data_IF_048985813562
#
_entry.id   IF_048985813562
#
_cell.length_a   1.000
_cell.length_b   1.000
_cell.length_c   1.000
_cell.angle_alpha   90.00
_cell.angle_beta   90.00
_cell.angle_gamma   90.00
#
_symmetry.space_group_name_H-M   'P 1'
#
loop_
_entity.id
_entity.type
_entity.pdbx_description
1 polymer ?
#
# COMPACT_ATOMS: atom_id res chain seq x y z
N UNK A 1 -66.12 6.04 -17.74
CA UNK A 1 -65.01 5.33 -16.93
C UNK A 1 -64.21 6.48 -17.12
N UNK A 2 -63.45 7.21 -16.03
CA UNK A 2 -62.57 7.93 -15.95
C UNK A 2 -61.59 7.81 -15.28
N UNK A 3 -60.44 7.86 -16.56
CA UNK A 3 -58.94 7.63 -15.84
C UNK A 3 -58.19 8.92 -15.26
N UNK A 4 -58.25 8.91 -14.21
CA UNK A 4 -57.21 9.84 -13.51
C UNK A 4 -56.12 10.20 -13.38
N UNK A 5 -55.43 10.73 -14.60
CA UNK A 5 -53.71 10.71 -14.35
C UNK A 5 -53.72 11.48 -13.75
N UNK A 6 -52.58 11.12 -12.32
CA UNK A 6 -52.46 11.32 -11.21
C UNK A 6 -51.26 12.26 -12.01
N UNK A 7 -51.01 13.62 -12.17
CA UNK A 7 -50.04 14.20 -12.42
C UNK A 7 -48.84 14.30 -11.65
N UNK A 8 -47.94 13.68 -11.79
CA UNK A 8 -46.46 13.40 -10.58
C UNK A 8 -46.77 15.28 -10.67
N UNK A 9 -46.42 15.84 -9.32
CA UNK A 9 -45.90 16.81 -9.04
C UNK A 9 -44.84 17.58 -9.57
N UNK A 10 -44.14 17.91 -10.20
CA UNK A 10 -42.71 18.32 -10.59
C UNK A 10 -42.18 18.83 -9.63
N UNK A 11 -42.70 19.70 -8.89
CA UNK A 11 -42.68 20.34 -7.75
C UNK A 11 -42.07 20.16 -6.38
N UNK A 12 -42.62 18.59 -6.61
CA UNK A 12 -42.58 17.53 -5.37
C UNK A 12 -41.47 16.54 -5.84
N UNK A 13 -40.86 16.21 -7.26
CA UNK A 13 -39.87 16.00 -7.55
C UNK A 13 -38.36 16.83 -7.33
N UNK A 14 -38.22 17.94 -7.42
CA UNK A 14 -37.73 19.18 -7.24
C UNK A 14 -37.13 19.17 -5.47
N UNK A 15 -38.10 18.87 -4.73
CA UNK A 15 -37.62 19.12 -3.44
C UNK A 15 -37.13 18.33 -2.99
N UNK A 16 -37.02 16.48 -3.91
CA UNK A 16 -36.38 15.27 -2.99
C UNK A 16 -35.30 14.84 -3.70
N UNK A 17 -35.01 16.21 -5.31
CA UNK A 17 -33.67 15.75 -5.76
C UNK A 17 -32.51 15.60 -5.63
N UNK A 18 -32.43 16.67 -4.32
CA UNK A 18 -30.66 16.99 -3.69
C UNK A 18 -30.60 15.67 -2.25
N UNK A 19 -31.86 14.91 -2.14
CA UNK A 19 -32.02 14.04 -1.21
C UNK A 19 -31.73 12.70 -2.23
N UNK A 20 -32.23 12.52 -3.22
CA UNK A 20 -31.83 11.26 -4.16
C UNK A 20 -30.43 11.33 -4.36
N UNK A 21 -29.89 12.82 -5.12
CA UNK A 21 -28.05 12.40 -5.69
C UNK A 21 -27.30 12.24 -4.37
N UNK A 22 -28.13 13.01 -2.74
CA UNK A 22 -27.28 12.42 -1.38
C UNK A 22 -26.95 10.64 -1.73
N UNK A 23 -28.16 10.27 -1.95
CA UNK A 23 -28.25 8.83 -1.21
C UNK A 23 -27.37 7.95 -2.64
N UNK A 24 -27.32 8.41 -3.88
CA UNK A 24 -26.94 7.72 -5.00
C UNK A 24 -25.26 7.82 -4.51
N UNK A 25 -24.91 8.87 -4.21
CA UNK A 25 -23.38 9.43 -3.32
C UNK A 25 -23.33 7.83 -2.33
N UNK A 26 -23.95 8.17 -1.92
CA UNK A 26 -23.44 7.19 -0.48
C UNK A 26 -23.39 5.39 -0.88
N UNK A 27 -23.91 5.28 -1.92
CA UNK A 27 -24.26 3.79 -2.53
C UNK A 27 -22.69 3.13 -3.10
N UNK A 28 -21.73 4.35 -3.36
CA UNK A 28 -20.52 4.34 -4.41
C UNK A 28 -19.10 3.76 -3.53
N UNK A 29 -19.32 3.43 -2.26
CA UNK A 29 -18.28 2.61 -1.36
C UNK A 29 -18.59 1.46 -0.99
N UNK A 30 -18.69 0.61 -2.19
CA UNK A 30 -18.21 -0.92 -2.17
C UNK A 30 -17.00 -0.91 -2.74
N UNK A 31 -15.72 -0.69 -1.94
CA UNK A 31 -14.26 -1.29 -2.20
C UNK A 31 -14.54 -2.67 -2.35
N UNK A 32 -14.02 -2.86 -3.28
CA UNK A 32 -13.98 -4.28 -4.19
C UNK A 32 -12.85 -4.65 -3.33
N UNK A 33 -12.55 -5.45 -2.23
CA UNK A 33 -11.62 -6.51 -1.53
C UNK A 33 -10.92 -7.31 -2.48
N UNK A 34 -10.73 -6.49 -3.47
CA UNK A 34 -9.73 -7.81 -4.55
C UNK A 34 -8.82 -9.00 -3.66
N UNK A 35 -9.57 -10.34 -3.58
CA UNK A 35 -8.63 -10.88 -2.98
C UNK A 35 -7.78 -11.50 -3.98
N UNK A 36 -6.34 -12.24 -3.83
CA UNK A 36 -5.97 -12.89 -4.36
C UNK A 36 -6.63 -14.07 -4.68
N UNK A 37 -6.30 -14.86 -5.61
CA UNK A 37 -6.28 -15.65 -6.57
C UNK A 37 -5.95 -17.13 -6.25
N UNK A 38 -5.74 -16.91 -5.02
CA UNK A 38 -4.57 -18.14 -4.06
C UNK A 38 -5.66 -19.19 -3.86
N UNK A 39 -5.47 -20.37 -4.26
CA UNK A 39 -6.15 -21.81 -4.08
C UNK A 39 -5.79 -22.17 -2.21
N UNK A 40 -6.80 -22.73 -1.39
CA UNK A 40 -7.02 -23.02 -0.22
C UNK A 40 -6.31 -23.93 -0.04
N UNK A 41 -5.41 -25.08 -0.88
CA UNK A 41 -4.57 -25.74 -0.93
C UNK A 41 -3.14 -25.76 -1.27
N UNK A 42 -3.08 -24.23 -1.82
CA UNK A 42 -1.52 -24.00 -2.40
C UNK A 42 -0.87 -24.53 -1.88
N UNK A 43 0.37 -25.12 -2.38
CA UNK A 43 1.95 -24.98 -1.58
C UNK A 43 2.65 -23.83 -2.12
N UNK A 44 3.55 -23.67 -0.50
CA UNK A 44 4.30 -22.40 -0.69
C UNK A 44 4.90 -22.00 -1.72
N UNK A 45 5.67 -22.82 -2.73
CA UNK A 45 6.40 -22.36 -4.16
C UNK A 45 4.54 -22.07 -5.07
N UNK A 46 3.82 -22.06 -5.14
CA UNK A 46 2.45 -22.00 -5.53
C UNK A 46 2.22 -20.26 -5.25
N UNK A 47 2.13 -19.76 -4.32
CA UNK A 47 1.56 -19.14 -3.29
C UNK A 47 2.60 -17.55 -3.78
N UNK A 48 4.39 -18.57 -3.44
CA UNK A 48 4.94 -17.12 -3.96
C UNK A 48 5.43 -17.14 -5.64
N UNK A 49 4.71 -18.21 -6.60
CA UNK A 49 4.76 -17.77 -8.07
C UNK A 49 3.56 -16.98 -7.73
N UNK A 50 2.53 -17.20 -7.28
CA UNK A 50 1.37 -16.08 -7.22
C UNK A 50 1.65 -14.63 -6.92
N UNK A 51 2.31 -14.65 -6.00
CA UNK A 51 2.40 -13.04 -5.61
C UNK A 51 3.58 -12.39 -6.57
N UNK A 52 4.45 -13.52 -7.07
CA UNK A 52 5.31 -13.13 -8.32
C UNK A 52 4.78 -12.19 -9.96
N UNK A 53 3.60 -13.02 -9.78
CA UNK A 53 2.86 -12.94 -10.92
C UNK A 53 1.83 -11.30 -10.74
N UNK A 54 1.54 -11.09 -9.63
CA UNK A 54 1.14 -9.63 -9.19
C UNK A 54 2.38 -8.41 -8.64
N UNK A 55 3.53 -8.75 -8.26
CA UNK A 55 4.12 -7.87 -8.70
C UNK A 55 4.84 -7.51 -9.91
N UNK A 56 5.18 -8.70 -10.77
CA UNK A 56 5.37 -8.57 -12.22
C UNK A 56 4.31 -7.32 -12.84
N UNK A 57 3.15 -7.62 -12.25
CA UNK A 57 1.91 -7.22 -13.23
C UNK A 57 1.43 -5.90 -12.69
N UNK A 58 2.20 -5.06 -11.36
CA UNK A 58 2.35 -4.00 -10.88
C UNK A 58 1.05 -3.95 -10.02
N UNK A 59 0.67 -5.44 -10.10
CA UNK A 59 -0.65 -5.15 -8.59
C UNK A 59 -0.17 -5.44 -7.40
N UNK A 60 -0.12 -4.15 -6.93
CA UNK A 60 0.75 -4.05 -5.35
C UNK A 60 -0.19 -4.27 -4.67
N UNK A 61 -0.90 -4.00 -4.75
CA UNK A 61 -2.13 -4.37 -3.30
C UNK A 61 -2.56 -6.19 -3.37
N UNK A 62 -2.70 -6.50 -4.39
CA UNK A 62 -2.47 -7.95 -4.42
C UNK A 62 -1.51 -9.03 -4.30
N UNK A 63 -0.54 -8.24 -4.82
CA UNK A 63 0.93 -8.39 -4.09
C UNK A 63 0.91 -8.76 -2.81
N UNK A 64 1.13 -7.44 -2.22
CA UNK A 64 0.89 -7.17 -0.21
C UNK A 64 0.37 -8.66 -0.26
N UNK A 65 -1.41 -8.67 -0.36
CA UNK A 65 -1.99 -9.52 0.11
C UNK A 65 -1.41 -11.19 -0.16
N UNK A 66 -0.72 -11.79 -1.38
CA UNK A 66 -0.48 -12.50 -1.74
C UNK A 66 0.65 -12.79 -0.62
N UNK A 67 2.21 -12.13 -0.78
CA UNK A 67 2.85 -12.12 0.35
C UNK A 67 2.68 -12.27 1.77
N UNK A 68 1.78 -11.54 2.45
CA UNK A 68 1.52 -11.52 3.82
C UNK A 68 0.77 -13.15 4.01
N UNK A 69 -0.23 -13.55 3.24
CA UNK A 69 -0.95 -14.98 2.99
C UNK A 69 0.10 -15.83 3.35
N UNK A 70 1.39 -15.57 2.11
CA UNK A 70 2.59 -16.79 2.33
C UNK A 70 2.97 -16.59 3.45
N UNK A 71 3.72 -15.22 3.98
CA UNK A 71 4.16 -15.57 5.51
C UNK A 71 3.32 -16.09 6.59
N UNK A 72 2.15 -15.45 6.78
CA UNK A 72 1.22 -16.66 7.52
C UNK A 72 1.30 -17.95 7.63
N UNK A 73 1.20 -18.59 6.65
CA UNK A 73 0.95 -20.21 6.12
C UNK A 73 2.17 -20.67 6.17
N UNK A 74 3.43 -19.80 5.77
CA UNK A 74 4.70 -20.56 5.67
C UNK A 74 5.63 -19.74 6.49
N UNK A 75 5.44 -19.65 7.52
CA UNK A 75 6.65 -18.44 8.35
C UNK A 75 7.96 -18.77 8.00
N UNK A 76 8.37 -20.42 8.15
CA UNK A 76 9.97 -20.57 8.38
C UNK A 76 10.27 -21.38 6.73
N UNK A 77 9.14 -21.16 5.85
CA UNK A 77 9.69 -21.78 4.43
C UNK A 77 10.77 -21.05 3.59
N UNK A 78 10.61 -21.28 2.88
CA UNK A 78 11.87 -21.61 1.66
C UNK A 78 12.06 -20.52 1.30
N UNK A 79 10.85 -19.39 0.95
CA UNK A 79 10.28 -18.37 0.51
C UNK A 79 10.14 -17.49 1.21
N UNK A 80 9.98 -17.58 2.70
CA UNK A 80 9.82 -16.75 3.63
C UNK A 80 10.81 -15.16 3.94
N UNK A 81 11.94 -15.77 3.95
CA UNK A 81 12.66 -14.24 4.02
C UNK A 81 12.84 -13.19 2.55
N UNK A 82 12.79 -13.98 1.31
CA UNK A 82 12.75 -13.26 0.11
C UNK A 82 11.13 -12.64 -0.17
N UNK A 83 10.23 -13.45 0.49
CA UNK A 83 8.68 -12.93 0.90
C UNK A 83 8.68 -11.53 1.75
N UNK A 84 9.26 -11.86 2.92
CA UNK A 84 9.88 -10.40 3.47
C UNK A 84 10.08 -9.30 2.93
N UNK A 85 11.03 -9.52 2.10
CA UNK A 85 11.65 -8.44 1.25
C UNK A 85 11.14 -7.93 0.22
N UNK A 86 10.12 -8.89 -0.73
CA UNK A 86 9.48 -8.18 -1.19
C UNK A 86 8.18 -7.20 -0.96
N UNK A 87 7.59 -8.01 0.43
CA UNK A 87 6.54 -7.15 0.88
C UNK A 87 7.03 -5.80 1.28
N UNK A 88 8.30 -5.42 1.68
CA UNK A 88 8.75 -4.05 1.86
C UNK A 88 8.73 -3.33 0.58
N UNK A 89 9.25 -3.71 -0.87
CA UNK A 89 8.67 -3.24 -2.23
C UNK A 89 7.23 -3.25 -2.67
N UNK A 90 6.53 -4.11 -2.38
CA UNK A 90 5.25 -4.25 -2.83
C UNK A 90 4.41 -2.97 -1.99
N UNK A 91 3.89 -2.81 -0.65
CA UNK A 91 4.04 -1.86 0.16
C UNK A 91 4.52 -0.28 -0.34
N UNK A 92 5.49 0.21 -0.56
CA UNK A 92 6.42 1.10 -1.02
C UNK A 92 5.44 1.66 -2.62
N UNK A 93 5.57 0.31 -3.38
CA UNK A 93 4.81 0.76 -4.67
C UNK A 93 3.26 0.83 -4.68
N UNK A 94 2.55 -0.15 -3.72
CA UNK A 94 1.23 0.30 -3.43
C UNK A 94 1.00 2.02 -2.64
N UNK A 95 2.04 2.74 -2.13
CA UNK A 95 1.98 3.96 -1.42
C UNK A 95 2.07 3.97 -0.35
N UNK A 96 1.48 2.76 0.33
CA UNK A 96 1.70 2.57 1.83
C UNK A 96 2.98 2.38 2.56
N UNK A 97 3.66 3.98 2.38
CA UNK A 97 4.75 3.97 2.88
C UNK A 97 5.19 3.69 4.49
N UNK A 98 4.06 3.99 5.31
CA UNK A 98 4.59 4.04 6.88
C UNK A 98 4.49 1.97 6.49
N UNK A 99 3.71 1.68 6.21
CA UNK A 99 3.64 -0.41 6.09
C UNK A 99 4.80 -0.78 5.60
N UNK A 100 5.55 0.36 5.02
CA UNK A 100 6.87 -0.35 3.85
C UNK A 100 8.06 -0.03 5.04
N UNK A 101 8.16 0.89 6.11
CA UNK A 101 8.69 1.40 7.14
C UNK A 101 8.78 -0.16 7.57
N UNK A 102 7.64 -0.11 8.73
CA UNK A 102 7.17 -1.35 9.55
C UNK A 102 7.73 -2.57 8.91
N UNK A 103 7.78 -2.93 8.11
CA UNK A 103 8.33 -4.26 6.86
C UNK A 103 9.64 -4.22 7.22
N UNK A 104 10.47 -2.83 6.57
CA UNK A 104 11.53 -3.09 6.46
C UNK A 104 12.24 -3.06 7.74
N UNK A 105 11.61 -2.40 9.12
CA UNK A 105 12.33 -2.86 10.46
C UNK A 105 11.87 -4.01 10.89
N UNK A 106 10.84 -4.62 10.68
CA UNK A 106 10.98 -6.34 11.04
C UNK A 106 12.00 -6.60 10.65
N UNK A 107 12.05 -7.12 9.27
CA UNK A 107 13.04 -7.98 8.03
C UNK A 107 14.74 -7.22 9.14
N UNK A 108 15.02 -6.17 9.34
CA UNK A 108 15.90 -5.78 9.79
C UNK A 108 16.22 -6.50 11.06
N UNK A 109 15.38 -6.65 11.97
CA UNK A 109 15.29 -7.03 13.14
C UNK A 109 15.15 -8.39 13.16
N UNK A 110 14.23 -9.37 12.30
CA UNK A 110 14.88 -10.59 12.31
C UNK A 110 15.69 -11.30 11.45
N UNK A 111 16.20 -10.81 10.56
CA UNK A 111 17.78 -11.03 9.60
C UNK A 111 18.58 -10.25 9.24
N UNK A 112 19.11 -9.73 10.57
CA UNK A 112 21.00 -9.01 10.29
C UNK A 112 21.38 -9.31 9.53
N UNK A 113 21.68 -10.52 9.38
CA UNK A 113 23.09 -10.88 8.68
C UNK A 113 22.18 -11.18 7.27
N UNK A 114 21.12 -11.02 6.73
CA UNK A 114 20.98 -11.30 5.56
C UNK A 114 21.74 -10.86 4.54
N UNK A 115 21.85 -11.45 3.38
CA UNK A 115 22.71 -10.71 2.34
C UNK A 115 22.31 -9.62 1.85
N UNK A 116 21.17 -9.55 1.87
CA UNK A 116 20.20 -8.10 1.00
C UNK A 116 19.96 -7.32 2.18
N UNK A 117 20.27 -7.59 3.84
CA UNK A 117 20.01 -6.60 4.79
C UNK A 117 20.35 -5.44 4.19
N UNK A 118 20.76 -4.76 3.71
CA UNK A 118 21.40 -3.12 3.17
C UNK A 118 20.48 -2.95 2.10
N UNK A 119 19.38 -3.79 1.43
CA UNK A 119 18.11 -3.47 0.68
C UNK A 119 16.69 -2.96 1.77
N UNK A 120 16.99 -3.64 2.42
CA UNK A 120 15.64 -3.30 3.61
C UNK A 120 16.23 -2.03 4.39
N UNK A 121 17.42 -1.55 4.41
CA UNK A 121 17.55 -0.34 5.06
C UNK A 121 17.51 0.80 4.01
N UNK A 122 18.13 0.65 2.98
CA UNK A 122 17.89 1.36 1.45
C UNK A 122 16.32 2.16 1.46
N UNK A 123 15.43 0.72 1.29
CA UNK A 123 13.77 0.67 1.55
C UNK A 123 13.27 1.77 2.11
N UNK A 124 13.48 1.04 3.62
CA UNK A 124 13.14 2.05 4.79
C UNK A 124 13.13 3.54 4.79
N UNK A 125 14.80 3.84 4.08
CA UNK A 125 14.95 5.57 4.25
C UNK A 125 14.34 5.92 2.93
N UNK A 126 13.81 5.34 1.81
CA UNK A 126 13.15 5.53 1.06
C UNK A 126 11.86 6.00 0.68
N UNK A 127 11.10 5.03 1.44
CA UNK A 127 9.68 4.81 2.97
C UNK A 127 9.61 5.98 3.43
N UNK A 128 10.13 6.28 4.06
CA UNK A 128 10.36 7.43 5.24
C UNK A 128 10.38 8.92 4.33
N UNK A 129 11.29 9.11 2.96
CA UNK A 129 11.09 10.06 2.58
C UNK A 129 9.95 10.74 1.56
N UNK A 130 9.45 8.97 1.01
CA UNK A 130 8.05 9.59 -0.27
C UNK A 130 7.13 9.72 0.78
N UNK A 131 6.78 8.94 2.03
CA UNK A 131 5.55 9.16 2.74
C UNK A 131 4.98 10.49 3.25
N UNK A 132 6.32 11.64 2.84
CA UNK A 132 5.55 13.03 2.89
C UNK A 132 5.16 13.69 1.59
N UNK A 133 5.36 12.73 0.75
CA UNK A 133 5.04 13.53 -0.05
C UNK A 133 3.06 13.82 -0.49
N UNK A 134 2.87 14.71 0.27
CA UNK A 134 1.23 15.11 0.47
C UNK A 134 0.68 15.42 -0.97
N UNK A 135 0.10 15.24 -1.87
CA UNK A 135 -0.62 14.55 -2.78
C UNK A 135 -1.32 16.04 -3.58
N UNK A 136 -1.71 16.32 -2.14
CA UNK A 136 -2.31 17.59 -2.22
C UNK A 136 -1.55 18.80 -2.13
N UNK A 137 -0.19 18.66 -1.77
CA UNK A 137 0.35 19.84 -1.57
C UNK A 137 1.16 20.01 -3.29
N UNK A 138 1.02 19.39 -3.99
CA UNK A 138 0.85 19.85 -5.71
C UNK A 138 0.25 20.81 -6.22
N UNK A 139 -1.25 20.58 -5.24
CA UNK A 139 -2.32 21.38 -5.92
C UNK A 139 -2.44 22.73 -5.18
N UNK A 140 -1.95 22.95 -3.82
CA UNK A 140 -2.27 23.66 -3.51
C UNK A 140 -0.83 24.81 -2.91
N UNK A 141 -0.39 26.12 -3.05
CA UNK A 141 0.42 26.98 -2.89
C UNK A 141 1.13 26.80 -1.26
N UNK A 142 1.30 25.99 -0.54
CA UNK A 142 1.55 26.14 0.26
C UNK A 142 3.17 27.06 0.71
N UNK A 143 3.21 27.76 1.74
CA UNK A 143 3.98 28.41 1.96
C UNK A 143 5.75 27.12 2.36
N UNK A 144 7.11 26.99 1.83
CA UNK A 144 7.55 26.31 2.16
C UNK A 144 8.26 26.30 3.51
N UNK A 145 7.58 27.33 3.95
CA UNK A 145 8.83 27.62 5.07
C UNK A 145 7.78 26.89 6.44
N UNK A 146 6.59 26.34 6.14
CA UNK A 146 5.61 25.43 6.87
C UNK A 146 5.83 24.04 6.92
N UNK A 147 6.67 23.66 5.68
CA UNK A 147 6.91 22.66 4.95
C UNK A 147 7.37 21.30 6.42
N UNK A 148 6.93 20.49 6.98
CA UNK A 148 7.60 19.41 8.01
C UNK A 148 8.72 19.05 7.48
N UNK A 149 9.78 19.11 7.98
CA UNK A 149 11.04 18.31 7.76
C UNK A 149 11.25 17.55 8.40
N UNK A 150 10.05 16.73 9.26
CA UNK A 150 10.78 15.47 10.19
C UNK A 150 10.99 14.60 9.42
N UNK A 151 10.28 14.34 8.21
CA UNK A 151 10.74 13.33 7.61
C UNK A 151 11.88 12.85 7.22
N UNK A 152 11.99 14.12 6.30
CA UNK A 152 13.31 14.20 5.81
C UNK A 152 14.34 14.08 6.56
N UNK A 153 14.34 14.16 7.86
CA UNK A 153 15.48 14.31 9.39
C UNK A 153 15.63 12.60 9.32
N UNK A 154 14.51 11.97 9.39
CA UNK A 154 14.06 10.69 9.97
C UNK A 154 14.49 10.06 8.09
N UNK A 155 14.82 10.31 7.31
CA UNK A 155 15.15 9.50 5.73
C UNK A 155 16.45 9.80 5.50
N UNK A 156 16.93 10.74 5.95
CA UNK A 156 18.96 11.05 6.22
C UNK A 156 18.83 10.37 7.63
N UNK A 157 18.21 9.98 8.73
CA UNK A 157 18.84 8.95 9.47
C UNK A 157 19.15 7.94 9.06
N UNK A 158 18.26 7.49 8.90
CA UNK A 158 17.79 5.83 7.77
C UNK A 158 19.30 5.61 6.52
N UNK A 159 19.17 6.57 6.13
CA UNK A 159 20.59 6.30 4.94
C UNK A 159 21.71 6.56 5.42
N UNK A 160 21.76 7.61 6.68
CA UNK A 160 22.83 7.39 7.32
C UNK A 160 23.46 5.89 7.82
N UNK A 161 22.52 5.78 8.50
CA UNK A 161 22.73 4.12 9.41
C UNK A 161 22.79 3.05 7.90
N UNK A 162 22.37 3.21 6.87
CA UNK A 162 23.15 2.18 5.44
C UNK A 162 24.27 2.62 5.61
N UNK A 163 24.71 3.87 5.01
CA UNK A 163 26.34 4.04 5.04
C UNK A 163 27.12 3.86 5.44
N UNK A 164 26.84 4.11 7.08
CA UNK A 164 27.79 3.61 8.00
C UNK A 164 28.11 2.06 8.45
N UNK A 165 26.84 1.34 8.09
CA UNK A 165 26.51 -0.24 8.33
C UNK A 165 27.15 -1.08 7.08
N UNK A 166 27.04 -0.65 5.69
CA UNK A 166 27.23 -0.79 4.55
C UNK A 166 27.53 0.01 3.73
N UNK A 167 28.85 0.06 3.99
CA UNK A 167 29.68 1.00 2.97
C UNK A 167 29.63 0.37 1.53
N UNK A 168 29.78 -0.74 1.41
CA UNK A 168 29.79 -1.44 -0.28
C UNK A 168 28.54 -1.19 -0.73
N UNK A 169 27.14 -1.50 -0.18
CA UNK A 169 25.95 -1.53 -1.00
C UNK A 169 25.69 -0.55 -2.05
N UNK A 170 25.19 -1.31 -2.75
CA UNK A 170 24.71 -1.15 -4.38
C UNK A 170 23.85 0.11 -4.17
N UNK A 171 23.22 0.04 -3.26
CA UNK A 171 21.90 1.30 -2.70
C UNK A 171 22.35 2.55 -2.42
#
# INVERSE_FOLDING_TARGET
MVTRHQGLNLVNALKYAPVLLLSLLLLGCSGNDEQPDIAADAGEQQMYEEAQRYLRGQSYDLAVRALQLLESRYPFGKYAEQAQLELIYAHYNAYEHEAAVEAADRFIRLHPQHPNVDYAYYMKGLSAYTGNEDVFARFVPTDETLRDTSHAKEAFAEFAQLLARYPDSPY
#
